data_IF_647054709496
#
_entry.id   IF_647054709496
#
_cell.length_a   1.000
_cell.length_b   1.000
_cell.length_c   1.000
_cell.angle_alpha   90.00
_cell.angle_beta   90.00
_cell.angle_gamma   90.00
#
_symmetry.space_group_name_H-M   'P 1'
#
loop_
_entity.id
_entity.type
_entity.pdbx_description
1 polymer ?
#
# COMPACT_ATOMS: atom_id res chain seq x y z
N UNK A 1 15.30 1.92 2.37
CA UNK A 1 15.23 0.84 2.97
C UNK A 1 14.45 -0.30 2.15
N UNK A 2 15.72 -1.16 2.56
CA UNK A 2 15.55 -2.13 1.19
C UNK A 2 14.42 -3.84 2.23
N UNK A 3 13.75 -3.73 0.97
CA UNK A 3 12.59 -4.82 1.71
C UNK A 3 13.61 -6.18 1.25
N UNK A 4 14.11 -6.81 2.30
CA UNK A 4 14.97 -8.27 2.38
C UNK A 4 14.07 -9.29 3.50
N UNK A 5 14.05 -10.39 2.75
CA UNK A 5 13.23 -11.27 4.08
C UNK A 5 14.65 -12.27 4.15
N UNK A 6 15.44 -12.42 5.21
CA UNK A 6 16.64 -13.53 5.35
C UNK A 6 15.76 -14.82 5.56
N UNK A 7 15.84 -15.47 5.16
CA UNK A 7 15.90 -17.16 4.67
C UNK A 7 16.36 -17.79 5.81
N UNK A 8 15.41 -18.81 6.79
CA UNK A 8 15.86 -19.49 7.78
C UNK A 8 16.63 -20.95 7.33
N UNK A 9 17.75 -21.49 8.23
CA UNK A 9 18.01 -22.69 7.96
C UNK A 9 16.98 -23.58 7.72
N UNK A 10 17.10 -24.70 6.91
CA UNK A 10 15.66 -25.67 6.49
C UNK A 10 14.84 -25.27 5.86
N UNK A 11 14.53 -24.14 5.93
CA UNK A 11 13.40 -23.25 5.13
C UNK A 11 13.18 -23.63 3.96
N UNK A 12 11.56 -24.38 3.21
CA UNK A 12 11.33 -24.16 2.24
C UNK A 12 11.29 -22.98 1.13
N UNK A 13 11.91 -22.78 0.29
CA UNK A 13 12.25 -21.74 -0.80
C UNK A 13 10.76 -21.15 -0.98
N UNK A 14 9.46 -22.03 -1.00
CA UNK A 14 8.29 -21.13 -1.86
C UNK A 14 7.90 -20.75 -0.36
N UNK A 15 7.97 -20.97 0.46
CA UNK A 15 7.47 -20.03 1.70
C UNK A 15 8.24 -19.04 2.08
N UNK A 16 9.76 -18.97 1.63
CA UNK A 16 10.13 -17.63 1.38
C UNK A 16 9.94 -16.43 0.90
N UNK A 17 9.43 -16.92 -0.42
CA UNK A 17 8.79 -16.06 -1.49
C UNK A 17 7.69 -15.92 -1.29
N UNK A 18 6.92 -16.61 -0.75
CA UNK A 18 5.39 -16.01 0.02
C UNK A 18 5.53 -14.77 1.01
N UNK A 19 6.37 -15.12 1.89
CA UNK A 19 6.85 -13.78 2.55
C UNK A 19 7.30 -12.82 2.23
N UNK A 20 8.57 -12.55 0.98
CA UNK A 20 8.53 -11.82 0.11
C UNK A 20 7.88 -10.96 -0.18
N UNK A 21 6.80 -11.58 -0.90
CA UNK A 21 5.95 -11.28 -1.85
C UNK A 21 5.12 -10.61 -0.66
N UNK A 22 4.39 -11.06 0.41
CA UNK A 22 3.76 -10.63 1.55
C UNK A 22 4.52 -9.08 2.22
N UNK A 23 5.64 -9.18 2.02
CA UNK A 23 6.29 -7.70 2.60
C UNK A 23 6.23 -6.97 1.97
N UNK A 24 6.61 -7.33 0.50
CA UNK A 24 6.85 -6.08 -0.72
C UNK A 24 5.09 -5.01 -0.71
N UNK A 25 4.10 -6.28 -0.96
CA UNK A 25 2.76 -5.61 -0.88
C UNK A 25 2.50 -5.29 0.26
N UNK A 26 2.70 -5.40 1.54
CA UNK A 26 2.92 -4.59 2.89
C UNK A 26 3.70 -2.94 2.71
N UNK A 27 4.64 -3.14 2.76
CA UNK A 27 5.47 -1.85 2.36
C UNK A 27 4.96 -0.81 1.40
N UNK A 28 4.34 -1.04 0.60
CA UNK A 28 3.35 -0.45 -1.02
C UNK A 28 4.44 0.22 -1.52
N UNK A 29 5.53 0.17 -1.76
CA UNK A 29 6.43 0.62 -2.36
C UNK A 29 6.44 0.90 -3.83
N UNK A 30 5.92 -0.27 -4.54
CA UNK A 30 5.14 -0.34 -5.70
C UNK A 30 4.08 1.23 -5.96
N UNK A 31 3.31 1.32 -5.14
CA UNK A 31 2.30 2.21 -5.10
C UNK A 31 2.91 3.76 -5.04
N UNK A 32 3.68 3.46 -3.61
CA UNK A 32 4.59 5.31 -4.03
C UNK A 32 5.81 5.37 -4.80
N UNK A 33 5.74 4.63 -5.30
CA UNK A 33 6.55 4.65 -6.91
C UNK A 33 5.67 5.17 -7.99
N UNK A 34 4.82 4.61 -8.08
CA UNK A 34 3.65 4.94 -9.22
C UNK A 34 2.81 5.86 -8.77
N UNK A 35 2.65 6.18 -7.84
CA UNK A 35 2.16 7.92 -6.91
C UNK A 35 3.43 9.06 -7.87
N UNK A 36 4.55 8.63 -7.27
CA UNK A 36 5.84 9.82 -7.31
C UNK A 36 6.04 9.95 -9.17
N UNK A 37 5.73 8.92 -10.02
CA UNK A 37 5.91 9.14 -11.32
C UNK A 37 5.42 9.83 -12.14
N UNK A 38 4.64 11.15 -11.66
CA UNK A 38 4.16 12.20 -11.59
C UNK A 38 3.72 13.45 -10.91
N UNK A 39 4.10 14.86 -11.12
CA UNK A 39 4.05 15.82 -10.23
C UNK A 39 2.25 15.77 -10.09
N UNK A 40 1.57 15.46 -8.98
CA UNK A 40 0.56 15.96 -9.05
C UNK A 40 0.71 17.72 -7.68
N UNK A 41 -0.21 18.27 -8.14
CA UNK A 41 -0.51 19.84 -7.79
C UNK A 41 -0.98 19.44 -5.79
N UNK A 42 -0.53 20.15 -5.30
CA UNK A 42 -1.44 20.06 -3.77
C UNK A 42 -2.74 19.94 -3.73
N UNK A 43 -3.47 20.98 -4.21
CA UNK A 43 -5.27 21.30 -4.17
C UNK A 43 -5.57 20.14 -4.86
N UNK A 44 -4.89 19.23 -6.00
CA UNK A 44 -5.90 18.25 -6.30
C UNK A 44 -5.22 16.75 -5.41
N UNK A 45 -4.46 16.52 -4.40
CA UNK A 45 -4.83 15.54 -3.67
C UNK A 45 -5.24 16.16 -2.65
N UNK A 46 -5.32 17.71 -2.05
CA UNK A 46 -6.61 17.66 -1.00
C UNK A 46 -7.86 17.51 -1.76
N UNK A 47 -8.49 17.71 -2.48
CA UNK A 47 -9.69 17.52 -3.12
C UNK A 47 -9.92 16.21 -3.21
N UNK A 48 -8.91 15.43 -3.49
CA UNK A 48 -9.19 13.97 -3.73
C UNK A 48 -9.45 12.79 -2.46
N UNK A 49 -8.75 13.57 -1.25
CA UNK A 49 -8.98 13.04 -0.30
C UNK A 49 -9.91 13.63 0.44
N UNK A 50 -10.60 14.76 0.09
CA UNK A 50 -11.91 15.35 0.58
C UNK A 50 -13.06 14.35 0.30
N UNK A 51 -12.99 14.34 -1.22
CA UNK A 51 -13.58 13.21 -1.51
C UNK A 51 -14.38 11.87 -1.31
N UNK A 52 -12.81 11.28 -1.00
CA UNK A 52 -12.54 10.14 -0.26
C UNK A 52 -13.35 10.25 0.70
N UNK A 53 -12.87 10.78 2.06
CA UNK A 53 -13.81 11.21 3.48
C UNK A 53 -14.88 11.03 3.08
N UNK A 54 -15.76 11.99 2.68
CA UNK A 54 -16.99 12.18 2.44
C UNK A 54 -17.74 10.74 1.72
N UNK A 55 -17.06 10.07 1.15
CA UNK A 55 -17.84 8.84 0.52
C UNK A 55 -17.63 8.26 1.75
N UNK A 56 -16.69 7.81 2.44
CA UNK A 56 -16.75 6.73 3.53
C UNK A 56 -17.29 6.60 4.62
N UNK A 57 -17.52 8.64 4.74
CA UNK A 57 -18.28 9.03 6.07
C UNK A 57 -20.12 7.98 5.59
N UNK A 58 -20.39 8.60 4.27
CA UNK A 58 -21.82 8.41 4.00
C UNK A 58 -22.05 6.60 3.95
N UNK A 59 -20.73 6.00 3.72
CA UNK A 59 -20.92 4.75 3.89
C UNK A 59 -20.89 4.36 5.33
N UNK A 60 -20.44 4.35 6.18
CA UNK A 60 -20.20 4.37 7.53
C UNK A 60 -21.55 4.95 8.38
N UNK A 61 -22.46 5.87 8.30
CA UNK A 61 -24.01 6.19 8.13
C UNK A 61 -24.87 5.11 7.78
N UNK A 62 -24.41 4.70 6.60
CA UNK A 62 -25.60 3.64 6.05
C UNK A 62 -25.66 2.10 6.81
N UNK A 63 -24.52 1.90 7.64
CA UNK A 63 -23.90 0.87 8.15
C UNK A 63 -24.46 0.91 9.58
N UNK A 64 -24.69 1.72 10.23
CA UNK A 64 -25.50 1.84 11.29
C UNK A 64 -27.49 2.52 11.15
#
# INVERSE_FOLDING_TARGET
MGIGVKVKEKENIDRALRRFKRAVNRSRVLRQYRQNMAFTKPSEDRRIAKEKAARNARMHNRRY
#
